data_IF_447960528263
#
_entry.id   IF_447960528263
#
_cell.length_a   1.000
_cell.length_b   1.000
_cell.length_c   1.000
_cell.angle_alpha   90.00
_cell.angle_beta   90.00
_cell.angle_gamma   90.00
#
_symmetry.space_group_name_H-M   'P 1'
#
loop_
_entity.id
_entity.type
_entity.pdbx_description
1 polymer ?
#
# COMPACT_ATOMS: atom_id res chain seq x y z
N UNK A 1 -12.10 -4.26 25.20
CA UNK A 1 -11.18 -3.20 25.77
C UNK A 1 -11.27 -1.81 24.71
N UNK A 2 -11.70 -0.80 24.66
CA UNK A 2 -11.99 0.22 23.97
C UNK A 2 -10.91 1.43 24.88
N UNK A 3 -10.31 2.26 24.02
CA UNK A 3 -9.71 3.23 24.94
C UNK A 3 -10.03 4.78 23.60
N UNK A 4 -10.50 5.94 23.63
CA UNK A 4 -11.08 6.82 23.21
C UNK A 4 -11.64 6.45 21.98
N UNK A 5 -12.77 5.61 21.69
CA UNK A 5 -13.57 5.09 20.71
C UNK A 5 -12.72 3.68 19.58
N UNK A 6 -10.84 3.75 19.90
CA UNK A 6 -11.02 2.52 19.46
C UNK A 6 -10.76 1.51 20.04
N UNK A 7 -11.12 0.59 19.03
CA UNK A 7 -11.67 -1.01 19.74
C UNK A 7 -10.08 -1.97 19.94
N UNK A 8 -9.53 -1.92 20.82
CA UNK A 8 -8.15 -2.41 21.03
C UNK A 8 -8.02 -4.19 20.30
N UNK A 9 -8.70 -4.91 20.38
CA UNK A 9 -9.18 -6.08 20.05
C UNK A 9 -9.41 -6.04 18.50
N UNK A 10 -10.19 -5.46 17.76
CA UNK A 10 -9.98 -5.33 16.53
C UNK A 10 -9.09 -4.45 15.96
N UNK A 11 -8.46 -3.33 16.69
CA UNK A 11 -6.67 -2.65 15.83
C UNK A 11 -5.98 -4.11 15.86
N UNK A 12 -5.79 -5.11 17.05
CA UNK A 12 -4.84 -5.95 16.80
C UNK A 12 -4.88 -6.95 15.27
N UNK A 13 -6.48 -7.12 15.28
CA UNK A 13 -6.49 -7.84 14.12
C UNK A 13 -6.00 -7.46 12.87
N UNK A 14 -7.07 -5.87 12.79
CA UNK A 14 -6.70 -5.47 11.40
C UNK A 14 -4.96 -5.36 11.58
N UNK A 15 -4.12 -5.24 12.49
CA UNK A 15 -2.98 -4.77 12.56
C UNK A 15 -2.41 -6.14 11.99
N UNK A 16 -2.66 -7.43 12.57
CA UNK A 16 -2.34 -8.89 12.06
C UNK A 16 -2.61 -8.74 10.78
N UNK A 17 -3.76 -8.42 10.22
CA UNK A 17 -3.72 -8.72 8.38
C UNK A 17 -2.87 -8.01 8.12
N UNK A 18 -2.77 -6.23 8.51
CA UNK A 18 -1.51 -5.78 7.74
C UNK A 18 0.14 -6.31 7.95
N UNK A 19 0.43 -6.93 8.44
CA UNK A 19 1.72 -7.29 8.80
C UNK A 19 2.05 -8.27 8.03
N UNK A 20 0.45 -9.62 7.93
CA UNK A 20 0.84 -10.36 6.77
C UNK A 20 0.84 -9.94 5.89
N UNK A 21 -0.49 -9.27 5.35
CA UNK A 21 -0.22 -8.92 3.75
C UNK A 21 1.31 -8.23 3.38
N UNK A 22 1.60 -7.46 4.33
CA UNK A 22 3.32 -6.79 3.94
C UNK A 22 4.01 -7.27 4.15
N UNK A 23 4.12 -8.62 4.81
CA UNK A 23 5.24 -9.85 4.72
C UNK A 23 5.22 -10.44 3.13
N UNK A 24 3.49 -11.18 2.75
CA UNK A 24 3.25 -11.81 1.57
C UNK A 24 4.03 -11.04 0.41
N UNK A 25 3.75 -9.77 0.38
CA UNK A 25 4.29 -8.76 -0.55
C UNK A 25 5.61 -8.57 -0.97
N UNK A 26 6.49 -8.33 0.27
CA UNK A 26 7.47 -8.28 0.74
C UNK A 26 8.25 -9.52 -0.25
N UNK A 27 7.55 -11.14 0.51
CA UNK A 27 8.42 -11.83 -0.05
C UNK A 27 8.45 -12.30 -0.75
N UNK A 28 7.50 -12.17 -1.90
CA UNK A 28 6.79 -13.22 -2.55
C UNK A 28 6.31 -12.03 -3.91
N UNK A 29 7.42 -11.43 -4.59
CA UNK A 29 7.26 -10.31 -5.87
C UNK A 29 6.25 -11.07 -6.81
N UNK A 30 6.24 -12.63 -7.29
CA UNK A 30 5.60 -12.65 -8.13
C UNK A 30 4.10 -12.69 -7.71
N UNK A 31 3.61 -12.73 -6.84
CA UNK A 31 1.84 -12.89 -6.39
C UNK A 31 1.65 -11.58 -6.03
N UNK A 32 2.68 -10.40 -5.93
CA UNK A 32 2.38 -9.16 -5.25
C UNK A 32 1.38 -8.69 -5.49
N UNK A 33 0.52 -8.27 -6.62
CA UNK A 33 -0.71 -8.36 -7.14
C UNK A 33 -2.15 -9.12 -6.28
N UNK A 34 -1.84 -10.23 -6.62
CA UNK A 34 -3.22 -10.76 -6.16
C UNK A 34 -2.95 -10.91 -4.18
N UNK A 35 -2.08 -10.81 -3.96
CA UNK A 35 -1.75 -10.90 -2.40
C UNK A 35 -2.29 -9.39 -1.63
N UNK A 36 -2.08 -8.36 -2.69
CA UNK A 36 -2.72 -6.76 -2.27
C UNK A 36 -4.24 -7.00 -1.99
N UNK A 37 -4.65 -7.76 -3.24
CA UNK A 37 -6.12 -8.05 -3.61
C UNK A 37 -6.68 -8.17 -2.25
N UNK A 38 -5.82 -9.61 -2.16
CA UNK A 38 -6.51 -10.35 -0.72
C UNK A 38 -6.59 -10.01 0.79
N UNK A 39 -5.26 -9.39 0.60
CA UNK A 39 -5.05 -8.02 2.07
C UNK A 39 -6.40 -7.34 2.06
N UNK A 40 -6.63 -6.19 0.68
CA UNK A 40 -7.76 -5.50 0.55
C UNK A 40 -9.43 -5.96 1.20
N UNK A 41 -9.27 -7.26 0.38
CA UNK A 41 -10.45 -7.73 0.66
C UNK A 41 -10.75 -8.35 2.07
N UNK A 42 -9.33 -8.81 2.73
CA UNK A 42 -9.49 -9.36 4.05
C UNK A 42 -9.55 -8.08 5.28
N UNK A 43 -9.47 -7.39 4.73
CA UNK A 43 -9.37 -5.86 5.70
C UNK A 43 -10.62 -5.31 5.75
N UNK A 44 -11.64 -5.08 4.46
CA UNK A 44 -12.59 -4.68 4.10
C UNK A 44 -13.71 -5.97 4.78
N UNK A 45 -13.14 -7.42 4.68
CA UNK A 45 -14.03 -8.34 5.80
C UNK A 45 -14.24 -7.96 7.00
N UNK A 46 -12.94 -7.72 7.53
CA UNK A 46 -12.94 -7.26 8.87
C UNK A 46 -13.44 -5.87 9.39
N UNK A 47 -13.98 -5.08 8.39
CA UNK A 47 -14.34 -3.66 8.88
C UNK A 47 -16.01 -3.97 8.45
N UNK A 48 -16.75 -4.99 7.60
CA UNK A 48 -17.68 -5.41 7.51
C UNK A 48 -18.43 -6.33 9.08
N UNK A 49 -17.18 -7.07 9.77
CA UNK A 49 -17.44 -7.80 10.78
C UNK A 49 -17.70 -6.72 11.77
N UNK A 50 -16.42 -5.36 11.70
CA UNK A 50 -16.71 -4.47 12.81
C UNK A 50 -18.18 -3.80 12.75
N UNK A 51 -18.71 -3.50 11.94
CA UNK A 51 -19.74 -2.92 11.60
C UNK A 51 -21.00 -3.92 12.41
N UNK A 52 -20.85 -5.42 12.08
CA UNK A 52 -21.78 -6.04 13.17
C UNK A 52 -21.80 -6.11 14.73
N UNK A 53 -20.89 -6.28 15.02
CA UNK A 53 -20.23 -6.89 16.35
C UNK A 53 -19.90 -5.33 17.20
N UNK A 54 -19.64 -4.08 16.66
CA UNK A 54 -19.50 -2.99 17.46
C UNK A 54 -19.64 -2.12 17.03
N UNK A 55 -20.17 -0.77 17.69
CA UNK A 55 -21.32 0.01 17.62
C UNK A 55 -20.51 1.13 16.71
N UNK A 56 -21.07 1.70 15.54
CA UNK A 56 -20.37 1.81 14.25
C UNK A 56 -19.57 2.89 14.30
N UNK A 57 -19.00 3.96 15.43
CA UNK A 57 -18.68 5.05 15.56
C UNK A 57 -17.09 3.98 16.01
N UNK A 58 -17.02 3.45 16.81
CA UNK A 58 -15.92 2.36 17.33
C UNK A 58 -15.08 1.51 15.89
N UNK A 59 -15.96 1.02 15.08
CA UNK A 59 -15.54 0.68 13.95
C UNK A 59 -14.92 1.70 12.59
N UNK A 60 -15.75 2.46 12.82
CA UNK A 60 -15.33 4.10 12.23
C UNK A 60 -13.63 4.64 12.67
N UNK A 61 -14.01 4.46 14.23
CA UNK A 61 -12.50 5.56 14.45
C UNK A 61 -11.56 4.56 14.36
N UNK A 62 -11.22 3.10 15.03
CA UNK A 62 -10.70 2.29 14.32
C UNK A 62 -10.16 2.26 13.23
N UNK A 63 -10.70 1.77 12.18
CA UNK A 63 -10.80 1.58 10.51
C UNK A 63 -9.95 3.42 10.34
N UNK A 64 -10.32 4.54 10.85
CA UNK A 64 -9.59 5.77 10.35
C UNK A 64 -8.18 6.48 11.21
N UNK A 65 -8.11 5.03 11.83
CA UNK A 65 -6.49 5.37 12.83
C UNK A 65 -5.84 4.53 11.85
N UNK A 66 -5.88 3.19 10.86
CA UNK A 66 -5.31 3.03 10.39
C UNK A 66 -5.07 3.66 8.92
N UNK A 67 -6.22 4.13 8.40
CA UNK A 67 -6.27 4.91 6.96
C UNK A 67 -5.10 6.66 7.55
N UNK A 68 -4.90 6.74 8.70
CA UNK A 68 -4.20 8.35 8.91
C UNK A 68 -2.80 6.97 9.05
N UNK A 69 -2.29 6.13 9.66
CA UNK A 69 -1.28 5.60 9.65
C UNK A 69 -0.69 5.46 8.16
N UNK A 70 -1.23 4.83 7.46
CA UNK A 70 -1.16 4.53 6.06
C UNK A 70 -0.97 5.57 4.77
N UNK A 71 -1.76 6.79 5.48
CA UNK A 71 -1.42 7.91 4.72
C UNK A 71 -0.03 8.70 5.28
N UNK A 72 0.29 8.85 6.41
CA UNK A 72 0.84 9.12 7.09
C UNK A 72 2.75 8.48 6.63
N UNK A 73 2.58 6.92 6.13
CA UNK A 73 3.40 6.70 5.71
C UNK A 73 3.59 6.67 4.47
N UNK A 74 2.84 6.73 3.59
CA UNK A 74 3.11 6.91 2.10
C UNK A 74 3.26 8.21 2.06
N UNK A 75 3.25 9.67 3.01
CA UNK A 75 3.90 11.09 2.28
C UNK A 75 5.34 11.31 3.50
N UNK A 76 5.51 10.27 4.01
CA UNK A 76 6.83 9.88 4.95
C UNK A 76 7.62 9.00 3.30
N UNK A 77 7.34 8.29 2.93
CA UNK A 77 7.84 7.68 2.11
C UNK A 77 7.95 8.18 0.76
N UNK A 78 7.25 8.88 0.41
CA UNK A 78 7.27 10.04 -1.27
C UNK A 78 8.55 11.46 -0.90
N UNK A 79 8.23 11.64 0.48
CA UNK A 79 8.86 13.25 1.16
C UNK A 79 10.31 12.41 0.74
N UNK A 80 10.86 10.82 1.45
CA UNK A 80 12.16 10.80 1.52
C UNK A 80 12.54 10.54 0.08
N UNK A 81 11.76 9.81 -0.84
CA UNK A 81 11.54 9.51 -1.94
C UNK A 81 12.07 10.72 -2.92
N UNK A 82 11.74 12.24 -2.86
CA UNK A 82 11.49 13.11 -3.75
C UNK A 82 13.40 13.79 -3.20
N UNK A 83 13.60 13.36 -2.00
CA UNK A 83 14.74 14.02 -1.85
C UNK A 83 16.19 13.18 -2.40
N UNK A 84 15.70 12.02 -2.18
CA UNK A 84 16.98 10.99 -2.80
C UNK A 84 16.81 10.88 -4.58
N UNK A 85 16.15 10.75 -4.92
CA UNK A 85 15.77 11.00 -6.50
C UNK A 85 15.36 12.73 -7.16
N UNK A 86 15.90 13.76 -6.52
CA UNK A 86 16.16 14.72 -6.87
C UNK A 86 17.06 15.20 -7.98
N UNK A 87 16.92 15.37 -8.96
CA UNK A 87 17.36 15.64 -10.67
C UNK A 87 17.50 13.83 -11.12
N UNK A 88 16.98 13.22 -11.05
CA UNK A 88 16.85 12.02 -11.63
C UNK A 88 15.50 11.69 -12.56
N UNK A 89 14.81 12.81 -12.69
CA UNK A 89 13.54 12.93 -14.06
C UNK A 89 12.86 12.06 -13.45
N UNK A 90 12.47 11.22 -12.17
CA UNK A 90 11.25 10.49 -11.66
C UNK A 90 10.21 11.14 -11.50
N UNK A 91 9.04 10.76 -12.05
CA UNK A 91 7.29 11.50 -11.93
C UNK A 91 7.05 11.78 -10.46
N UNK A 92 6.82 12.97 -10.13
CA UNK A 92 6.65 12.91 -8.87
C UNK A 92 5.15 12.56 -8.64
N UNK A 93 4.50 11.44 -7.16
CA UNK A 93 3.75 10.65 -7.29
C UNK A 93 2.88 11.76 -5.84
N UNK A 94 1.49 12.30 -6.61
CA UNK A 94 0.73 13.07 -5.54
C UNK A 94 0.57 12.43 -4.25
N UNK A 95 1.06 13.91 -3.53
CA UNK A 95 1.05 13.64 -1.55
C UNK A 95 -0.03 12.79 -1.09
N UNK A 96 -1.37 13.13 -2.01
CA UNK A 96 -2.48 13.14 -0.98
C UNK A 96 -3.29 11.98 -2.28
N UNK A 97 -4.18 11.25 -2.38
CA UNK A 97 -4.89 10.30 -2.95
C UNK A 97 -6.26 10.67 -2.21
N UNK A 98 -7.35 10.91 -2.62
CA UNK A 98 -8.27 11.45 -1.97
C UNK A 98 -8.88 10.21 -1.63
N UNK A 99 -8.72 8.44 -1.94
CA UNK A 99 -9.46 7.58 -1.83
C UNK A 99 -8.54 7.24 -0.82
N UNK A 100 -7.33 7.97 -0.51
CA UNK A 100 -6.82 7.28 0.99
C UNK A 100 -7.22 6.44 1.71
N UNK A 101 -8.50 7.08 2.56
CA UNK A 101 -9.30 6.43 3.98
C UNK A 101 -9.94 5.12 2.95
N UNK A 102 -9.75 4.78 1.94
CA UNK A 102 -10.65 3.52 1.19
C UNK A 102 -9.91 2.71 0.78
N UNK A 103 -8.79 2.92 0.53
CA UNK A 103 -7.48 2.06 0.20
C UNK A 103 -6.29 2.18 0.29
N UNK A 104 -6.51 2.54 2.45
CA UNK A 104 -5.33 2.66 2.82
C UNK A 104 -4.81 1.20 3.05
N UNK A 105 -5.45 -0.31 3.27
CA UNK A 105 -5.18 -1.33 3.15
C UNK A 105 -4.26 -1.96 2.00
N UNK A 106 -4.16 -1.52 0.46
CA UNK A 106 -2.66 -1.09 -0.34
C UNK A 106 -2.01 -0.59 -0.06
N UNK A 107 -2.54 0.68 0.29
CA UNK A 107 -1.26 2.04 0.40
C UNK A 107 -0.15 1.35 1.11
N UNK A 108 -0.28 0.41 2.54
CA UNK A 108 0.82 0.52 3.07
C UNK A 108 1.72 -0.60 2.98
N UNK A 109 1.54 -1.74 2.20
CA UNK A 109 2.07 -3.00 1.49
C UNK A 109 2.75 -2.13 0.27
N UNK A 110 1.89 -1.09 0.00
CA UNK A 110 2.88 -0.90 -1.67
C UNK A 110 3.90 0.21 -1.13
N UNK A 111 3.64 0.86 -0.54
CA UNK A 111 4.24 2.05 -0.12
C UNK A 111 5.56 1.25 0.45
N UNK A 112 5.39 0.14 1.43
CA UNK A 112 6.92 -0.79 2.25
C UNK A 112 7.24 -1.53 0.78
N UNK A 113 6.40 -1.70 0.05
CA UNK A 113 7.68 -2.97 -1.48
C UNK A 113 8.19 -1.88 -2.34
N UNK A 114 7.49 -0.67 -2.47
CA UNK A 114 7.87 0.96 -3.20
C UNK A 114 9.47 0.58 -1.94
N UNK A 115 9.41 1.23 -1.27
CA UNK A 115 10.70 1.20 0.16
C UNK A 115 11.70 -0.06 0.25
N UNK A 116 11.51 -1.08 -0.20
CA UNK A 116 12.52 -2.00 -0.11
C UNK A 116 12.62 -2.05 -1.57
N UNK A 117 12.19 -1.72 -2.79
CA UNK A 117 12.81 -1.71 -3.96
C UNK A 117 13.92 -0.80 -4.12
N UNK A 118 13.57 0.44 -3.72
CA UNK A 118 14.25 1.81 -3.79
C UNK A 118 15.57 1.47 -2.70
N UNK A 119 15.59 0.54 -1.40
CA UNK A 119 16.65 0.37 -0.83
C UNK A 119 17.85 -0.84 -1.56
N UNK A 120 16.97 -1.34 -2.69
CA UNK A 120 17.94 -2.97 -3.48
C UNK A 120 18.01 -3.90 -2.69
N UNK A 121 16.56 -4.17 -1.69
CA UNK A 121 16.76 -5.13 -1.19
C UNK A 121 15.79 -6.03 -1.46
N UNK A 122 14.72 -5.29 -2.51
CA UNK A 122 14.31 -6.57 -3.79
C UNK A 122 14.62 -6.60 -4.89
N UNK A 123 14.79 -7.40 -5.56
CA UNK A 123 15.24 -8.02 -6.72
C UNK A 123 14.09 -6.71 -7.76
N UNK A 124 14.64 -6.00 -8.50
CA UNK A 124 14.23 -5.18 -9.43
C UNK A 124 13.34 -6.00 -10.51
N UNK A 125 11.99 -6.11 -10.14
CA UNK A 125 11.06 -7.16 -10.95
C UNK A 125 11.24 -5.88 -12.48
N UNK A 126 12.16 -6.55 -13.41
CA UNK A 126 11.71 -6.44 -14.72
C UNK A 126 10.35 -6.46 -15.35
N UNK A 127 9.29 -6.67 -14.57
CA UNK A 127 8.10 -7.16 -14.44
C UNK A 127 7.07 -6.64 -14.56
N UNK A 128 7.58 -4.82 -13.38
CA UNK A 128 6.91 -4.23 -13.59
C UNK A 128 6.35 -3.27 -14.13
N UNK A 129 4.67 -3.45 -15.00
CA UNK A 129 4.21 -2.56 -16.06
C UNK A 129 4.48 -1.01 -15.83
N UNK A 130 4.81 -0.73 -14.91
CA UNK A 130 5.44 0.17 -14.36
C UNK A 130 6.99 1.00 -14.72
N UNK A 131 8.01 0.32 -14.34
CA UNK A 131 9.08 0.44 -15.02
C UNK A 131 9.11 0.34 -16.83
N UNK A 132 8.46 -0.68 -17.28
CA UNK A 132 8.24 -1.15 -19.08
C UNK A 132 7.25 0.38 -19.09
N UNK A 133 6.59 1.15 -18.55
CA UNK A 133 5.31 2.58 -19.04
C UNK A 133 6.84 3.52 -18.98
N UNK A 134 7.49 3.60 -18.01
CA UNK A 134 8.52 4.72 -17.44
C UNK A 134 9.62 4.48 -18.67
N UNK A 135 10.36 3.22 -18.57
CA UNK A 135 11.41 2.89 -19.87
C UNK A 135 11.09 2.91 -21.40
N UNK A 136 9.83 2.45 -21.73
CA UNK A 136 8.86 2.84 -22.61
C UNK A 136 8.13 4.42 -23.17
N UNK A 137 8.53 5.17 -22.28
CA UNK A 137 7.98 6.60 -22.46
C UNK A 137 9.69 7.72 -22.63
N UNK A 138 10.56 6.72 -22.27
CA UNK A 138 11.74 7.82 -22.13
C UNK A 138 12.73 6.66 -23.60
N UNK A 139 12.55 5.85 -23.68
CA UNK A 139 13.40 5.13 -24.82
C UNK A 139 12.54 4.98 -26.47
N UNK A 140 11.23 5.16 -26.89
CA UNK A 140 10.38 5.32 -27.37
C UNK A 140 10.30 4.36 -28.02
N UNK A 141 10.68 2.85 -27.80
CA UNK A 141 10.71 1.94 -28.60
C UNK A 141 8.85 1.00 -28.33
N UNK A 142 8.27 0.80 -30.00
CA UNK A 142 7.18 0.44 -30.19
C UNK A 142 6.99 -0.78 -30.25
N UNK A 143 6.54 -1.99 -29.57
CA UNK A 143 6.88 -3.15 -29.71
C UNK A 143 6.52 -3.57 -30.63
N UNK A 144 7.26 -4.82 -31.33
CA UNK A 144 6.55 -5.21 -32.67
C UNK A 144 5.81 -6.27 -32.51
N UNK A 145 5.07 -6.14 -32.84
CA UNK A 145 3.51 -7.30 -33.10
C UNK A 145 4.02 -8.58 -33.57
N UNK A 146 4.47 -9.49 -32.77
CA UNK A 146 4.54 -10.93 -33.59
C UNK A 146 3.35 -11.12 -34.31
N UNK A 147 4.22 -11.78 -35.78
CA UNK A 147 2.43 -12.36 -36.63
C UNK A 147 2.61 -13.39 -36.12
#
# INVERSE_FOLDING_TARGET
MTFYYVNLMWAIVLFGVLLWTTACVVLNAALRRGMEIMGMVLSYGVLVWMLIDVPWREALATWMLFAVAGGLLTIVYESWARRRYAGTGRSPRPFVRPIGTFLWPAMIPDAVGLMLNDAGILPADERSETHQEDTRRVTGERPAVPK
#
